data_IF_801916051764
#
_entry.id   IF_801916051764
#
_cell.length_a   1.000
_cell.length_b   1.000
_cell.length_c   1.000
_cell.angle_alpha   90.00
_cell.angle_beta   90.00
_cell.angle_gamma   90.00
#
_symmetry.space_group_name_H-M   'P 1'
#
loop_
_entity.id
_entity.type
_entity.pdbx_description
1 polymer ?
#
# COMPACT_ATOMS: atom_id res chain seq x y z
N UNK A 1 3.42 -13.87 -3.23
CA UNK A 1 3.64 -14.33 -2.38
C UNK A 1 5.21 -15.15 -2.28
N UNK A 2 5.84 -15.29 -3.56
CA UNK A 2 7.46 -15.60 -3.61
C UNK A 2 8.57 -14.70 -2.72
N UNK A 3 7.73 -12.70 -3.53
CA UNK A 3 9.00 -12.20 -2.58
C UNK A 3 8.54 -11.97 -0.61
N UNK A 4 7.26 -12.36 -0.20
CA UNK A 4 7.02 -12.24 1.20
C UNK A 4 7.73 -13.62 1.18
N UNK A 5 7.82 -14.86 0.58
CA UNK A 5 8.56 -16.08 1.14
C UNK A 5 10.09 -15.92 1.39
N UNK A 6 10.59 -15.02 0.15
CA UNK A 6 12.04 -14.39 0.49
C UNK A 6 12.43 -13.60 1.24
N UNK A 7 11.40 -12.77 1.50
CA UNK A 7 11.88 -12.18 3.01
C UNK A 7 11.55 -12.16 4.23
N UNK A 8 10.76 -13.37 4.72
CA UNK A 8 10.31 -13.70 5.90
C UNK A 8 11.70 -15.23 5.91
N UNK A 9 11.97 -15.68 5.03
CA UNK A 9 13.16 -16.76 5.18
C UNK A 9 14.17 -16.39 5.18
N UNK A 10 14.28 -15.04 5.06
CA UNK A 10 15.79 -14.24 5.45
C UNK A 10 15.61 -13.45 6.60
N UNK A 11 14.51 -12.94 7.05
CA UNK A 11 14.76 -11.89 8.05
C UNK A 11 13.55 -12.74 9.20
N UNK A 12 13.11 -13.25 8.87
CA UNK A 12 12.17 -13.88 9.89
C UNK A 12 12.52 -15.13 11.34
N UNK A 13 11.95 -15.31 12.25
CA UNK A 13 12.42 -15.90 13.10
C UNK A 13 11.70 -17.53 12.94
N UNK A 14 10.65 -17.57 11.82
CA UNK A 14 9.90 -18.55 11.63
C UNK A 14 9.60 -18.37 9.80
N UNK A 15 10.15 -19.75 9.39
CA UNK A 15 10.43 -20.35 7.73
C UNK A 15 9.09 -20.03 7.19
N UNK A 16 8.94 -19.49 6.15
CA UNK A 16 7.05 -18.86 5.40
C UNK A 16 6.71 -20.11 5.18
N UNK A 17 7.26 -21.51 5.17
CA UNK A 17 5.99 -22.27 4.79
C UNK A 17 5.31 -23.15 6.37
N UNK A 18 6.00 -22.27 7.11
CA UNK A 18 5.35 -22.73 8.74
C UNK A 18 4.36 -21.68 9.02
N UNK A 19 4.36 -20.56 8.47
CA UNK A 19 3.32 -19.50 8.60
C UNK A 19 1.89 -19.97 7.96
N UNK A 20 0.73 -20.45 8.67
CA UNK A 20 -0.30 -20.44 7.97
C UNK A 20 -1.36 -19.74 8.18
N UNK A 21 -1.30 -18.75 9.02
CA UNK A 21 -1.83 -17.78 9.53
C UNK A 21 -1.89 -16.22 8.35
N UNK A 22 -0.66 -16.54 7.03
CA UNK A 22 -1.29 -15.52 6.93
C UNK A 22 -1.85 -15.83 5.18
N UNK A 23 -3.37 -15.19 4.75
CA UNK A 23 -3.82 -15.76 3.71
C UNK A 23 -2.86 -15.02 2.29
N UNK A 24 -2.83 -15.75 1.09
CA UNK A 24 -1.54 -15.50 0.19
C UNK A 24 -2.85 -16.03 -1.00
N UNK A 25 -2.74 -15.06 -1.82
CA UNK A 25 -3.30 -15.52 -3.49
C UNK A 25 -2.03 -15.56 -4.64
N UNK A 26 -2.30 -16.70 -5.18
CA UNK A 26 -1.22 -16.76 -6.10
C UNK A 26 -1.82 -16.81 -7.20
N UNK A 27 -1.11 -16.85 -8.28
CA UNK A 27 -1.34 -16.28 -9.93
C UNK A 27 -2.59 -18.00 -9.98
N UNK A 28 -2.10 -18.89 -10.00
CA UNK A 28 -2.95 -20.12 -9.83
C UNK A 28 -4.01 -19.80 -8.83
N UNK A 29 -4.48 -19.02 -7.92
CA UNK A 29 -5.90 -19.08 -7.47
C UNK A 29 -6.59 -18.08 -8.18
N UNK A 30 -5.88 -16.89 -8.85
CA UNK A 30 -6.74 -16.06 -9.38
C UNK A 30 -7.11 -16.60 -10.55
N UNK A 31 -6.08 -17.82 -11.39
CA UNK A 31 -7.01 -18.08 -12.92
C UNK A 31 -7.74 -19.17 -12.39
N UNK A 32 -7.91 -19.52 -11.34
CA UNK A 32 -8.99 -20.53 -10.52
C UNK A 32 -10.13 -19.82 -10.69
N UNK A 33 -9.85 -18.89 -10.07
CA UNK A 33 -11.01 -18.00 -9.25
C UNK A 33 -12.15 -17.19 -10.31
N UNK A 34 -10.91 -16.48 -11.60
CA UNK A 34 -11.31 -16.08 -12.62
C UNK A 34 -11.94 -17.27 -14.10
N UNK A 35 -11.53 -17.96 -13.95
CA UNK A 35 -11.94 -18.77 -15.03
C UNK A 35 -12.93 -20.37 -14.54
N UNK A 36 -12.78 -21.03 -12.76
CA UNK A 36 -13.48 -21.95 -12.83
C UNK A 36 -14.40 -21.65 -12.08
N UNK A 37 -14.00 -20.65 -10.89
CA UNK A 37 -15.25 -20.43 -10.08
C UNK A 37 -15.82 -19.57 -10.60
N UNK A 38 -15.52 -18.17 -11.54
CA UNK A 38 -16.36 -17.47 -12.91
C UNK A 38 -16.70 -16.03 -11.73
N UNK A 39 -15.79 -16.33 -10.61
CA UNK A 39 -15.26 -14.59 -9.55
C UNK A 39 -15.70 -13.21 -10.61
N UNK A 40 -16.37 -12.42 -10.10
CA UNK A 40 -16.18 -11.00 -10.90
C UNK A 40 -15.98 -10.18 -10.04
N UNK A 41 -14.50 -9.59 -10.30
CA UNK A 41 -14.35 -8.24 -9.03
C UNK A 41 -14.92 -7.06 -9.87
N UNK A 42 -15.90 -6.29 -9.25
CA UNK A 42 -16.89 -4.99 -9.28
C UNK A 42 -16.26 -4.24 -8.56
N UNK A 43 -15.79 -3.01 -9.32
CA UNK A 43 -14.76 -1.93 -8.90
C UNK A 43 -16.14 -0.63 -8.87
N UNK A 44 -17.05 -0.88 -7.94
CA UNK A 44 -18.16 0.31 -7.68
C UNK A 44 -18.07 1.52 -7.38
N UNK A 45 -17.00 2.03 -7.27
CA UNK A 45 -16.04 3.71 -7.35
C UNK A 45 -15.77 3.62 -8.70
N UNK A 46 -15.47 2.58 -9.57
CA UNK A 46 -15.44 2.95 -11.02
C UNK A 46 -16.74 3.70 -11.99
N UNK A 47 -17.76 3.74 -11.27
CA UNK A 47 -19.19 3.81 -11.68
C UNK A 47 -19.67 5.53 -11.04
N UNK A 48 -18.98 5.69 -10.16
CA UNK A 48 -19.43 6.91 -9.03
C UNK A 48 -18.48 8.06 -9.49
N UNK A 49 -18.56 9.21 -9.60
CA UNK A 49 -17.90 10.14 -9.10
C UNK A 49 -17.79 10.90 -7.57
N UNK A 50 -16.64 9.78 -7.33
CA UNK A 50 -16.06 9.80 -6.12
C UNK A 50 -15.84 11.29 -5.54
N UNK A 51 -15.90 11.90 -4.47
CA UNK A 51 -15.25 12.89 -4.31
C UNK A 51 -15.02 12.68 -2.47
N UNK A 52 -13.58 13.02 -2.06
CA UNK A 52 -13.17 12.38 -0.70
C UNK A 52 -14.21 13.96 0.23
N UNK A 53 -14.28 14.88 -0.46
CA UNK A 53 -14.42 15.97 0.20
C UNK A 53 -16.21 15.79 0.73
N UNK A 54 -16.82 15.78 -0.27
CA UNK A 54 -18.12 15.35 -0.05
C UNK A 54 -18.71 13.91 0.88
N UNK A 55 -17.80 12.89 0.30
CA UNK A 55 -18.08 11.57 1.50
C UNK A 55 -17.56 12.00 2.58
N UNK A 56 -16.89 12.77 2.72
CA UNK A 56 -16.28 13.17 4.77
C UNK A 56 -17.57 14.28 5.19
N UNK A 57 -17.72 14.97 4.40
CA UNK A 57 -19.33 15.89 4.79
C UNK A 57 -20.77 14.65 5.38
N UNK A 58 -20.87 13.85 4.21
CA UNK A 58 -21.96 13.35 4.34
C UNK A 58 -21.85 12.78 5.51
N UNK A 59 -20.00 11.93 5.76
CA UNK A 59 -20.23 10.65 6.81
C UNK A 59 -20.16 11.57 8.36
N UNK A 60 -19.71 12.71 8.33
CA UNK A 60 -19.77 13.43 9.93
C UNK A 60 -21.26 13.62 10.18
N UNK A 61 -22.34 14.62 8.52
CA UNK A 61 -23.33 15.02 8.98
C UNK A 61 -24.20 13.77 9.28
N UNK A 62 -24.63 12.61 8.75
CA UNK A 62 -25.27 11.35 8.30
C UNK A 62 -24.84 10.65 10.06
N UNK A 63 -23.58 10.06 10.26
CA UNK A 63 -22.76 8.79 10.92
C UNK A 63 -22.30 9.76 12.05
N UNK A 64 -22.03 10.51 12.53
CA UNK A 64 -21.35 11.54 13.42
C UNK A 64 -19.60 11.02 12.94
N UNK A 65 -19.36 10.59 12.01
CA UNK A 65 -17.81 10.01 11.74
C UNK A 65 -17.08 11.21 12.35
N UNK A 66 -15.82 10.85 12.76
CA UNK A 66 -14.72 12.15 13.25
C UNK A 66 -13.36 11.54 12.33
N UNK A 67 -12.98 12.63 11.97
CA UNK A 67 -11.55 13.02 10.94
C UNK A 67 -10.80 12.59 11.88
N UNK A 68 -9.51 11.22 11.68
CA UNK A 68 -8.63 11.26 12.16
C UNK A 68 -7.35 11.94 11.40
N UNK A 69 -7.70 12.94 11.60
CA UNK A 69 -6.23 13.19 10.60
C UNK A 69 -5.62 12.95 9.17
N UNK A 70 -6.09 11.88 8.45
CA UNK A 70 -5.51 11.21 7.41
C UNK A 70 -5.53 9.55 7.15
N UNK A 71 -5.21 9.51 6.07
CA UNK A 71 -5.88 8.01 5.41
C UNK A 71 -5.44 7.36 6.43
N UNK A 72 -5.95 6.37 7.21
CA UNK A 72 -5.77 5.37 7.39
C UNK A 72 -5.03 5.49 9.42
N UNK A 73 -5.13 6.77 9.88
CA UNK A 73 -4.77 7.36 10.60
C UNK A 73 -5.15 6.98 12.14
N UNK A 74 -6.14 6.48 12.07
CA UNK A 74 -7.09 5.57 12.96
C UNK A 74 -6.12 4.88 13.89
N UNK A 75 -5.43 3.59 13.04
CA UNK A 75 -4.58 2.72 13.21
C UNK A 75 -3.51 3.11 13.60
N UNK A 76 -3.08 3.31 15.24
CA UNK A 76 -1.53 3.98 15.66
C UNK A 76 -0.41 3.46 14.76
N UNK A 77 -0.54 2.28 14.45
CA UNK A 77 0.89 1.56 13.56
C UNK A 77 0.94 2.05 12.07
N UNK A 78 -0.38 2.24 11.39
CA UNK A 78 -0.21 3.34 10.35
C UNK A 78 -0.03 4.64 10.11
N UNK A 79 -0.32 5.10 11.62
CA UNK A 79 -0.18 6.27 11.92
C UNK A 79 1.49 6.66 11.88
N UNK A 80 2.30 5.65 12.86
CA UNK A 80 3.75 5.47 12.70
C UNK A 80 4.39 5.13 11.30
N UNK A 81 4.22 4.34 10.81
CA UNK A 81 4.79 4.17 9.61
C UNK A 81 4.48 4.92 8.27
N UNK A 82 3.17 5.63 8.20
CA UNK A 82 2.76 6.57 7.32
C UNK A 82 3.84 8.14 7.58
N UNK A 83 3.65 8.38 8.58
CA UNK A 83 3.79 9.75 9.47
C UNK A 83 5.66 9.64 9.99
N UNK A 84 6.01 8.63 10.44
CA UNK A 84 7.27 8.30 10.93
C UNK A 84 8.36 7.69 10.20
N UNK A 85 8.11 6.82 10.04
CA UNK A 85 9.08 5.61 9.82
C UNK A 85 9.31 5.92 8.06
N UNK A 86 8.55 6.11 7.27
CA UNK A 86 8.88 5.87 5.80
C UNK A 86 9.27 7.00 5.53
N UNK A 87 8.72 8.30 5.79
CA UNK A 87 9.37 9.31 5.52
C UNK A 87 10.92 9.82 6.23
N UNK A 88 11.34 9.63 7.80
CA UNK A 88 12.32 9.25 8.05
C UNK A 88 13.63 8.55 7.63
N UNK A 89 13.26 7.34 7.45
CA UNK A 89 14.09 6.48 7.30
C UNK A 89 14.30 6.20 5.34
N UNK A 90 13.03 6.39 4.99
CA UNK A 90 12.91 6.03 3.42
C UNK A 90 12.88 6.98 2.66
N UNK A 91 12.91 8.81 3.74
CA UNK A 91 12.70 9.65 2.48
C UNK A 91 11.05 9.55 1.45
N UNK A 92 9.66 8.38 2.07
CA UNK A 92 8.60 8.82 1.28
C UNK A 92 8.01 9.32 1.84
N UNK A 93 7.30 10.13 1.38
CA UNK A 93 6.24 10.82 1.43
C UNK A 93 5.14 10.18 0.72
N UNK A 94 3.71 9.82 1.60
CA UNK A 94 2.90 9.01 1.61
C UNK A 94 2.12 10.12 0.66
N UNK A 95 1.95 11.70 1.00
CA UNK A 95 0.77 12.57 0.71
C UNK A 95 1.09 12.67 -1.02
N UNK A 96 2.75 12.51 -1.53
CA UNK A 96 2.67 12.64 -2.81
C UNK A 96 1.63 11.75 -3.83
N UNK A 97 1.46 10.88 -3.52
CA UNK A 97 1.02 9.68 -4.42
C UNK A 97 -0.34 10.13 -3.82
N UNK A 98 -0.72 10.55 -2.44
CA UNK A 98 -2.46 10.74 -2.52
C UNK A 98 -2.67 11.79 -3.85
N UNK A 99 -2.28 12.73 -3.27
CA UNK A 99 -2.49 14.42 -4.04
C UNK A 99 -2.07 14.36 -5.54
N UNK A 100 -0.87 13.17 -6.04
CA UNK A 100 -1.13 13.32 -7.16
C UNK A 100 -2.41 12.74 -7.69
N UNK A 101 -2.94 11.77 -7.14
CA UNK A 101 -4.35 11.10 -7.34
C UNK A 101 -5.34 12.45 -7.76
N UNK A 102 -5.56 13.12 -6.34
CA UNK A 102 -6.37 13.86 -6.97
C UNK A 102 -6.37 15.28 -7.66
N UNK A 103 -5.01 15.32 -7.82
CA UNK A 103 -4.74 16.26 -9.23
C UNK A 103 -4.92 15.57 -9.97
N UNK A 104 -5.21 14.76 -10.66
CA UNK A 104 -5.44 14.28 -12.12
C UNK A 104 -6.90 13.62 -12.19
N UNK A 105 -7.71 13.75 -10.83
CA UNK A 105 -9.18 13.55 -10.78
C UNK A 105 -9.49 14.59 -10.87
N UNK A 106 -9.27 16.18 -11.00
CA UNK A 106 -9.71 17.39 -10.99
C UNK A 106 -10.37 17.78 -9.30
N UNK A 107 -9.78 17.03 -8.25
CA UNK A 107 -10.65 16.98 -6.99
C UNK A 107 -9.45 18.21 -6.49
N UNK A 108 -8.22 18.77 -6.83
CA UNK A 108 -7.49 19.69 -6.18
C UNK A 108 -6.58 20.64 -7.02
N UNK A 109 -6.32 21.56 -7.47
CA UNK A 109 -5.32 21.95 -8.45
C UNK A 109 -4.35 21.96 -7.57
N UNK A 110 -2.80 21.48 -8.74
CA UNK A 110 -1.38 21.77 -8.40
C UNK A 110 -0.55 22.26 -7.24
N UNK A 111 -1.38 23.69 -7.22
CA UNK A 111 -0.91 24.71 -6.34
C UNK A 111 -1.34 24.57 -4.97
N UNK A 112 -2.34 23.99 -4.77
CA UNK A 112 -2.98 23.45 -3.40
C UNK A 112 -1.72 22.32 -2.99
N UNK A 113 -1.85 21.49 -3.76
CA UNK A 113 -1.36 20.02 -3.34
C UNK A 113 0.54 20.61 -3.03
N UNK A 114 0.91 21.45 -3.81
CA UNK A 114 2.55 21.71 -3.35
C UNK A 114 2.40 22.59 -2.11
N UNK A 115 1.44 23.35 -1.70
CA UNK A 115 1.20 23.97 -0.64
C UNK A 115 1.43 22.99 0.90
N UNK A 116 0.61 22.09 0.50
CA UNK A 116 0.41 21.06 1.28
C UNK A 116 1.64 20.06 1.69
N UNK A 117 2.18 19.92 0.26
CA UNK A 117 3.35 18.94 0.40
C UNK A 117 4.64 19.76 0.97
N UNK A 118 4.84 21.22 1.14
CA UNK A 118 5.72 22.31 1.66
C UNK A 118 5.78 22.05 2.71
N UNK A 119 4.39 22.03 3.47
CA UNK A 119 4.41 21.50 4.94
C UNK A 119 5.17 19.97 5.81
N UNK A 120 6.21 20.31 6.78
CA UNK A 120 6.88 19.56 7.23
C UNK A 120 5.30 18.11 7.45
N UNK A 121 6.05 17.27 7.53
CA UNK A 121 5.12 16.21 7.65
C UNK A 121 5.30 16.24 9.68
N UNK A 122 4.21 16.27 10.07
CA UNK A 122 3.88 16.32 11.34
C UNK A 122 3.70 14.61 11.95
N UNK A 123 4.60 14.36 12.74
CA UNK A 123 3.92 13.08 13.41
C UNK A 123 4.13 13.26 15.33
N UNK A 124 3.43 12.10 15.48
CA UNK A 124 3.14 12.15 16.98
C UNK A 124 4.45 11.33 17.69
N UNK A 125 5.22 11.76 18.70
CA UNK A 125 6.04 11.74 19.21
C UNK A 125 5.67 10.36 20.71
N UNK A 126 4.20 10.73 20.96
CA UNK A 126 3.97 9.18 21.45
C UNK A 126 3.19 8.00 21.12
N UNK A 127 3.22 8.64 19.45
CA UNK A 127 2.77 7.42 18.90
C UNK A 127 3.84 6.68 18.65
N UNK A 128 5.25 7.05 18.30
CA UNK A 128 6.27 6.47 18.20
C UNK A 128 6.78 5.45 19.57
N UNK A 129 6.86 6.38 20.51
CA UNK A 129 7.28 5.70 21.76
C UNK A 129 5.92 4.10 21.94
N UNK A 130 4.99 4.32 22.07
CA UNK A 130 4.23 3.84 22.11
C UNK A 130 4.27 2.14 21.23
N UNK A 131 4.52 2.61 19.47
CA UNK A 131 4.79 1.26 18.84
C UNK A 131 5.72 0.81 18.79
N UNK A 132 7.04 1.51 19.54
CA UNK A 132 8.18 1.02 19.59
C UNK A 132 8.44 -0.33 20.79
N UNK A 133 7.84 0.75 21.74
CA UNK A 133 7.53 -0.40 23.22
C UNK A 133 6.70 -1.67 23.03
N UNK A 134 5.57 -1.54 21.98
CA UNK A 134 4.31 -2.86 21.77
C UNK A 134 5.21 -3.70 20.70
N UNK A 135 6.41 -2.69 19.66
CA UNK A 135 7.31 -3.99 18.71
C UNK A 135 8.30 -4.49 19.83
N UNK A 136 8.29 -4.58 21.12
CA UNK A 136 9.56 -4.96 22.25
C UNK A 136 11.10 -4.46 21.64
N UNK A 137 11.28 -3.14 21.34
CA UNK A 137 12.36 -2.63 20.69
C UNK A 137 12.71 -1.89 22.07
N UNK A 138 14.27 -1.84 22.10
CA UNK A 138 14.58 -0.90 22.92
C UNK A 138 14.70 0.44 22.77
N UNK A 139 14.91 1.75 22.69
CA UNK A 139 15.23 2.85 22.07
C UNK A 139 16.29 2.48 21.43
N UNK A 140 17.60 2.14 21.80
CA UNK A 140 19.03 1.65 20.90
C UNK A 140 18.68 0.78 19.86
N UNK A 141 18.21 -0.12 20.41
CA UNK A 141 18.00 -0.95 19.02
C UNK A 141 16.91 -0.12 18.11
N UNK A 142 15.72 0.39 17.87
CA UNK A 142 15.18 0.75 17.34
C UNK A 142 16.07 2.16 16.55
N UNK A 143 16.66 2.93 17.51
CA UNK A 143 17.72 4.17 17.06
C UNK A 143 18.84 3.35 15.64
N UNK A 144 19.34 1.61 16.42
CA UNK A 144 20.47 0.96 15.31
C UNK A 144 19.48 0.97 14.24
N UNK A 145 18.31 0.28 14.00
CA UNK A 145 17.51 0.06 12.85
C UNK A 145 17.16 1.17 12.17
N UNK A 146 17.21 2.61 12.57
CA UNK A 146 16.63 3.71 11.73
C UNK A 146 18.00 3.74 11.13
N UNK A 147 18.83 3.34 11.56
CA UNK A 147 20.12 4.16 10.96
C UNK A 147 20.86 3.01 9.80
N UNK A 148 20.30 1.63 9.54
CA UNK A 148 20.86 0.38 9.08
C UNK A 148 20.26 1.00 7.52
N UNK A 149 21.35 0.88 6.93
CA UNK A 149 21.11 0.56 5.47
C UNK A 149 19.92 0.31 4.56
N UNK A 150 19.11 0.94 3.70
CA UNK A 150 17.83 0.87 3.13
C UNK A 150 18.21 -0.60 2.03
N UNK A 151 17.05 -2.03 2.27
CA UNK A 151 17.28 -2.59 1.00
C UNK A 151 16.07 -2.14 -0.25
N UNK A 152 16.21 -2.66 -1.35
CA UNK A 152 15.93 -2.23 -2.55
C UNK A 152 14.67 -3.75 -2.61
N UNK A 153 13.44 -3.14 -2.75
CA UNK A 153 12.96 -4.47 -3.24
C UNK A 153 13.08 -5.47 -4.63
N UNK A 154 14.63 -4.63 -5.27
CA UNK A 154 14.91 -5.37 -6.23
C UNK A 154 16.51 -6.54 -6.08
N UNK A 155 16.54 -6.72 -4.99
CA UNK A 155 17.11 -7.46 -3.80
C UNK A 155 16.77 -8.85 -3.68
N UNK A 156 15.68 -8.66 -3.97
CA UNK A 156 14.65 -9.92 -3.89
C UNK A 156 13.70 -10.43 -4.69
N UNK A 157 13.76 -11.98 -5.17
CA UNK A 157 13.86 -12.91 -6.10
C UNK A 157 11.97 -12.19 -6.50
N UNK A 158 11.42 -11.70 -7.55
CA UNK A 158 10.09 -11.56 -7.84
C UNK A 158 9.53 -12.36 -9.13
N UNK A 159 8.38 -12.73 -9.52
CA UNK A 159 8.34 -13.78 -10.74
C UNK A 159 7.73 -12.12 -11.56
N UNK A 160 8.88 -10.88 -11.45
CA UNK A 160 8.17 -9.43 -12.54
C UNK A 160 8.98 -10.19 -13.61
N UNK A 161 9.92 -10.77 -14.10
CA UNK A 161 10.44 -11.47 -15.04
C UNK A 161 9.78 -12.40 -15.99
N UNK A 162 8.85 -12.98 -15.45
CA UNK A 162 8.45 -13.84 -16.08
C UNK A 162 6.68 -13.19 -16.05
N UNK A 163 6.42 -12.63 -15.71
CA UNK A 163 4.90 -11.55 -15.85
C UNK A 163 5.86 -10.52 -17.21
N UNK A 164 6.94 -10.42 -17.27
CA UNK A 164 7.22 -9.56 -18.79
C UNK A 164 7.65 -10.43 -19.47
N UNK A 165 7.97 -11.82 -19.64
CA UNK A 165 8.17 -12.53 -20.66
C UNK A 165 6.58 -12.88 -21.27
N UNK A 166 5.98 -13.57 -20.60
CA UNK A 166 4.10 -13.56 -20.87
C UNK A 166 3.31 -12.27 -21.20
N UNK A 167 3.90 -11.30 -21.22
CA UNK A 167 3.34 -9.65 -21.23
C UNK A 167 1.99 -9.92 -22.09
N UNK A 168 2.58 -10.20 -23.44
CA UNK A 168 1.42 -10.58 -24.54
C UNK A 168 0.05 -11.23 -24.68
N UNK A 169 0.55 -12.55 -24.15
CA UNK A 169 -0.79 -13.47 -23.57
C UNK A 169 -1.38 -12.55 -22.27
N UNK A 170 -1.15 -12.07 -21.77
CA UNK A 170 -1.33 -11.77 -20.19
C UNK A 170 -2.45 -10.48 -20.79
N UNK A 171 -2.17 -9.12 -21.98
CA UNK A 171 -2.55 -8.63 -22.83
C UNK A 171 -3.74 -8.80 -23.28
N UNK A 172 -3.40 -10.01 -23.64
CA UNK A 172 -5.33 -10.47 -24.99
C UNK A 172 -5.93 -10.54 -23.63
N UNK A 173 -5.88 -11.57 -22.31
CA UNK A 173 -7.05 -11.75 -21.48
C UNK A 173 -7.27 -10.35 -20.58
N UNK A 174 -6.42 -9.74 -20.67
CA UNK A 174 -6.79 -8.39 -19.84
C UNK A 174 -7.94 -7.29 -20.98
N UNK A 175 -7.55 -7.21 -22.55
CA UNK A 175 -8.20 -7.23 -23.51
C UNK A 175 -9.56 -7.41 -23.81
N UNK A 176 -9.80 -9.02 -23.37
CA UNK A 176 -10.76 -9.59 -23.08
C UNK A 176 -11.95 -9.29 -22.00
N UNK A 177 -11.12 -8.71 -21.11
CA UNK A 177 -11.83 -7.91 -19.98
C UNK A 177 -11.94 -9.36 -18.74
N UNK A 178 -11.06 -10.73 -19.05
CA UNK A 178 -11.24 -11.63 -18.25
C UNK A 178 -10.37 -11.29 -17.05
N UNK A 179 -9.00 -10.55 -17.02
CA UNK A 179 -8.43 -10.05 -15.85
C UNK A 179 -8.26 -8.67 -15.97
N UNK A 180 -8.08 -7.73 -14.63
CA UNK A 180 -8.46 -6.41 -14.71
C UNK A 180 -6.89 -5.85 -15.30
N UNK A 181 -6.98 -4.46 -15.79
CA UNK A 181 -6.12 -3.83 -16.54
C UNK A 181 -4.97 -3.98 -15.48
N UNK A 182 -4.94 -3.23 -14.81
CA UNK A 182 -4.24 -2.87 -13.49
C UNK A 182 -3.25 -3.80 -13.47
N UNK A 183 -3.42 -5.19 -13.75
CA UNK A 183 -2.66 -5.91 -13.28
C UNK A 183 -1.36 -6.10 -14.70
N UNK A 184 -1.78 -6.30 -16.10
CA UNK A 184 -1.13 -5.73 -17.18
C UNK A 184 -0.05 -4.55 -16.73
N UNK A 185 -0.47 -3.35 -16.91
CA UNK A 185 0.24 -2.06 -16.28
C UNK A 185 1.33 -2.08 -14.94
N UNK A 186 0.82 -3.10 -13.73
CA UNK A 186 1.85 -2.73 -12.90
C UNK A 186 2.73 -4.04 -13.28
N UNK A 187 2.36 -5.27 -13.69
CA UNK A 187 3.86 -6.15 -13.77
C UNK A 187 4.03 -6.56 -14.94
N UNK A 188 3.83 -5.95 -16.26
CA UNK A 188 4.17 -6.39 -17.84
C UNK A 188 4.48 -5.10 -18.48
N UNK A 189 4.57 -3.88 -18.10
CA UNK A 189 4.98 -2.52 -18.61
C UNK A 189 6.46 -2.56 -18.01
#
# INVERSE_FOLDING_TARGET
>A
PVYIKNVQNEFGTIRYDKIRSIPTITCRDLIVDTFIHRIKEVRILEFMDYRKKDVDKELKEKLKWQDYGGHHQENKFTHFIQSYYLPVKFNIDKRKTELSAQIRSGHITRKEALKIIGQPYSFDQEIVDEVTVRLGFSPQLFQSMMQEKTHSHREFKTLLSFYRLFRFPIYLVVRMKLLPQILYLKYCQ
#
